data_IF_108018615654
#
_entry.id   IF_108018615654
#
_cell.length_a   1.000
_cell.length_b   1.000
_cell.length_c   1.000
_cell.angle_alpha   90.00
_cell.angle_beta   90.00
_cell.angle_gamma   90.00
#
_symmetry.space_group_name_H-M   'P 1'
#
loop_
_entity.id
_entity.type
_entity.pdbx_description
1 polymer ?
#
# COMPACT_ATOMS: atom_id res chain seq x y z
N UNK A 1 -9.10 12.32 20.96
CA UNK A 1 -10.12 12.22 19.92
C UNK A 1 -11.06 12.71 20.02
N UNK A 2 -11.52 14.38 19.66
CA UNK A 2 -12.54 15.53 19.21
C UNK A 2 -14.19 14.86 18.29
N UNK A 3 -15.34 14.57 19.11
CA UNK A 3 -16.24 14.21 18.53
C UNK A 3 -17.40 14.27 17.89
N UNK A 4 -16.74 16.05 17.49
CA UNK A 4 -17.47 16.84 16.96
C UNK A 4 -16.84 17.25 15.55
N UNK A 5 -16.37 16.38 14.59
CA UNK A 5 -16.19 17.35 13.43
C UNK A 5 -17.43 16.81 12.05
N UNK A 6 -17.75 17.99 11.91
CA UNK A 6 -18.83 18.47 11.33
C UNK A 6 -19.70 17.68 10.11
N UNK A 7 -20.37 16.95 9.84
CA UNK A 7 -20.86 16.59 8.67
C UNK A 7 -20.92 17.39 7.44
N UNK A 8 -20.18 17.47 6.25
CA UNK A 8 -19.99 17.79 5.10
C UNK A 8 -19.29 18.42 4.36
N UNK A 9 -18.26 18.49 4.90
CA UNK A 9 -16.63 19.15 4.34
C UNK A 9 -16.05 18.40 3.74
N UNK A 10 -15.39 18.98 2.23
CA UNK A 10 -14.40 17.50 1.51
C UNK A 10 -13.06 17.09 2.59
N UNK A 11 -12.90 15.72 2.34
CA UNK A 11 -12.02 15.31 2.92
C UNK A 11 -10.25 16.03 2.58
N UNK A 12 -10.24 16.23 4.02
CA UNK A 12 -8.63 16.59 3.83
C UNK A 12 -7.57 15.64 3.92
N UNK A 13 -7.36 14.80 3.01
CA UNK A 13 -6.76 13.51 2.40
C UNK A 13 -5.21 13.55 3.07
N UNK A 14 -4.61 14.58 2.79
CA UNK A 14 -2.98 14.74 3.22
C UNK A 14 -3.08 15.45 4.96
N UNK A 15 -3.89 15.90 5.60
CA UNK A 15 -3.86 15.66 7.16
C UNK A 15 -4.34 14.56 7.62
N UNK A 16 -5.26 13.63 6.92
CA UNK A 16 -6.02 12.62 7.52
C UNK A 16 -5.09 11.37 6.90
N UNK A 17 -3.88 11.28 6.68
CA UNK A 17 -3.00 10.31 5.82
C UNK A 17 -1.91 10.61 7.03
N UNK A 18 -1.48 12.12 7.60
CA UNK A 18 -0.32 12.08 7.87
C UNK A 18 -1.01 12.36 9.47
N UNK A 19 -2.01 12.03 9.98
CA UNK A 19 -2.41 11.52 11.45
C UNK A 19 -2.73 9.71 11.59
N UNK A 20 -3.04 9.26 10.36
CA UNK A 20 -3.36 7.84 10.29
C UNK A 20 -1.87 7.20 10.42
N UNK A 21 -0.37 7.91 9.74
CA UNK A 21 0.38 7.12 9.94
C UNK A 21 0.88 7.32 11.02
N UNK A 22 1.08 8.44 12.01
CA UNK A 22 1.28 9.20 12.75
C UNK A 22 0.92 8.40 13.66
N UNK A 23 0.00 7.93 13.83
CA UNK A 23 -0.85 6.96 15.06
C UNK A 23 -0.94 5.76 14.78
N UNK A 24 -0.78 5.20 14.03
CA UNK A 24 -0.40 4.19 13.35
C UNK A 24 0.74 3.44 12.31
N UNK A 25 2.02 3.58 12.70
CA UNK A 25 3.24 3.58 12.04
C UNK A 25 3.46 2.34 11.70
N UNK A 26 4.02 1.93 10.94
CA UNK A 26 4.38 0.19 10.39
C UNK A 26 2.95 -0.34 10.48
N UNK A 27 1.63 0.26 10.08
CA UNK A 27 0.50 -0.80 10.48
C UNK A 27 0.10 -1.69 9.01
N UNK A 28 0.58 -0.86 8.00
CA UNK A 28 0.53 -1.54 6.52
C UNK A 28 1.42 -2.83 6.39
N UNK A 29 2.40 -2.83 6.24
CA UNK A 29 3.73 -3.55 6.85
C UNK A 29 2.98 -4.88 7.93
N UNK A 30 2.61 -4.25 8.95
CA UNK A 30 2.15 -5.21 9.83
C UNK A 30 1.18 -6.01 9.24
N UNK A 31 0.41 -5.84 8.29
CA UNK A 31 -1.15 -6.67 7.77
C UNK A 31 -0.18 -7.16 6.55
N UNK A 32 0.67 -6.16 5.56
CA UNK A 32 0.40 -6.91 4.39
C UNK A 32 2.12 -8.13 4.06
N UNK A 33 2.91 -7.82 5.44
CA UNK A 33 3.57 -8.83 5.64
C UNK A 33 3.43 -10.58 5.98
N UNK A 34 1.83 -10.43 6.56
CA UNK A 34 1.47 -11.72 7.55
C UNK A 34 -0.22 -11.93 6.12
N UNK A 35 -0.23 -11.16 4.96
CA UNK A 35 -0.96 -11.66 4.41
C UNK A 35 -0.03 -12.70 3.59
N UNK A 36 -0.75 -13.94 2.81
CA UNK A 36 -0.14 -14.78 2.16
C UNK A 36 -1.16 -14.93 0.56
N UNK A 37 -0.07 -15.48 -0.28
CA UNK A 37 -0.95 -15.95 -1.86
C UNK A 37 0.14 -16.96 -1.51
N UNK A 38 -0.64 -18.27 -1.38
CA UNK A 38 0.68 -19.63 -1.49
C UNK A 38 1.67 -19.16 -0.53
N UNK A 39 3.23 -18.99 -1.07
CA UNK A 39 4.33 -19.12 -0.23
C UNK A 39 5.15 -17.99 -0.29
N UNK A 40 3.94 -16.82 -0.38
CA UNK A 40 4.48 -15.40 -1.00
C UNK A 40 3.91 -14.37 0.14
N UNK A 41 4.28 -13.24 0.30
CA UNK A 41 3.27 -11.77 0.94
C UNK A 41 3.32 -10.78 -0.62
N UNK A 42 2.88 -9.51 -0.66
CA UNK A 42 2.72 -8.18 -1.42
C UNK A 42 3.88 -8.10 -2.10
N UNK A 43 4.71 -8.28 -0.89
CA UNK A 43 6.27 -7.27 -1.11
C UNK A 43 6.97 -8.22 -1.53
N UNK A 44 6.80 -9.74 -1.64
CA UNK A 44 7.62 -10.74 -2.54
C UNK A 44 7.19 -10.81 -3.69
N UNK A 45 5.52 -10.69 -4.00
CA UNK A 45 5.12 -10.39 -5.01
C UNK A 45 5.90 -9.59 -6.23
N UNK A 46 5.84 -8.39 -5.37
CA UNK A 46 6.39 -6.89 -6.50
C UNK A 46 8.11 -7.11 -6.08
N UNK A 47 8.58 -7.44 -5.47
CA UNK A 47 9.81 -8.14 -5.60
C UNK A 47 10.44 -8.52 -7.29
N UNK A 48 9.57 -9.62 -7.23
CA UNK A 48 9.70 -10.58 -8.43
C UNK A 48 9.58 -9.50 -10.01
N UNK A 49 8.85 -8.24 -9.97
CA UNK A 49 9.04 -7.35 -11.16
C UNK A 49 10.35 -6.91 -11.29
N UNK A 50 11.55 -6.76 -9.98
CA UNK A 50 13.06 -5.81 -10.27
C UNK A 50 14.02 -7.11 -10.99
N UNK A 51 14.29 -6.21 -11.84
CA UNK A 51 15.60 -7.04 -12.55
C UNK A 51 16.40 -7.44 -11.60
N UNK A 52 17.28 -8.62 -11.49
CA UNK A 52 18.23 -9.09 -10.72
C UNK A 52 19.52 -7.91 -11.30
N UNK A 53 19.67 -7.30 -12.31
CA UNK A 53 20.37 -6.24 -12.81
C UNK A 53 20.66 -5.07 -12.73
N UNK A 54 19.62 -4.69 -11.91
CA UNK A 54 19.03 -3.57 -11.19
C UNK A 54 19.99 -2.84 -10.04
N UNK A 55 20.35 -2.19 -9.97
CA UNK A 55 21.82 -1.67 -8.64
C UNK A 55 20.80 -0.27 -8.46
N UNK A 56 20.21 0.73 -8.98
CA UNK A 56 19.86 1.82 -8.32
C UNK A 56 18.03 1.56 -8.52
N UNK A 57 17.51 1.80 -6.92
CA UNK A 57 15.97 1.05 -6.61
C UNK A 57 15.76 2.21 -5.97
N UNK A 58 14.88 3.05 -6.78
CA UNK A 58 14.01 3.98 -5.02
C UNK A 58 12.56 2.93 -5.07
N UNK A 59 12.74 3.10 -3.71
CA UNK A 59 10.79 2.33 -3.09
C UNK A 59 10.56 4.03 -2.40
N UNK A 60 9.63 4.29 -3.30
CA UNK A 60 8.62 5.40 -3.20
C UNK A 60 7.35 5.52 -2.11
N UNK A 61 7.45 6.02 -1.32
CA UNK A 61 6.26 5.89 -0.41
C UNK A 61 6.65 4.59 0.34
N UNK A 62 7.63 4.38 0.85
CA UNK A 62 8.72 3.12 1.44
C UNK A 62 7.57 2.94 2.96
N UNK A 63 7.25 3.77 3.46
CA UNK A 63 6.96 3.75 4.78
C UNK A 63 7.84 3.04 5.87
N UNK A 64 8.02 2.00 6.34
CA UNK A 64 8.44 1.67 7.40
C UNK A 64 9.50 0.75 6.86
N UNK A 65 9.52 0.65 5.50
CA UNK A 65 10.64 0.00 4.53
C UNK A 65 10.21 -1.20 4.38
N UNK A 66 9.36 -2.16 4.74
CA UNK A 66 9.42 -3.39 4.56
C UNK A 66 9.49 -3.69 2.87
N UNK A 67 9.45 -3.30 1.52
CA UNK A 67 9.67 -3.31 0.36
C UNK A 67 11.36 -2.83 0.19
N UNK A 68 11.59 -2.20 0.79
CA UNK A 68 13.22 -1.79 0.90
C UNK A 68 13.90 -2.78 0.93
N UNK A 69 13.64 -3.46 2.41
CA UNK A 69 13.97 -4.87 2.92
C UNK A 69 14.36 -5.92 2.47
N UNK A 70 13.15 -6.16 1.19
CA UNK A 70 13.03 -7.70 0.61
C UNK A 70 14.03 -7.21 -0.84
N UNK A 71 14.54 -5.83 -1.34
CA UNK A 71 15.04 -5.43 -2.17
C UNK A 71 16.98 -5.80 -2.43
N UNK A 72 16.96 -5.53 -0.76
CA UNK A 72 18.40 -5.05 -0.34
C UNK A 72 19.35 -6.74 -0.90
N UNK A 73 20.67 -6.27 -1.62
CA UNK A 73 21.25 -7.19 -1.84
C UNK A 73 22.66 -6.78 -2.67
N UNK A 74 23.62 -7.74 -2.66
CA UNK A 74 24.76 -7.39 -2.97
C UNK A 74 25.29 -6.45 -3.93
N UNK A 75 25.80 -5.50 -4.15
CA UNK A 75 25.87 -4.17 -5.30
C UNK A 75 24.61 -3.71 -5.51
N UNK A 76 23.52 -3.27 -4.73
CA UNK A 76 22.40 -2.80 -5.23
C UNK A 76 22.68 -1.58 -3.94
N UNK A 77 21.67 -0.66 -4.61
CA UNK A 77 21.03 0.34 -3.44
C UNK A 77 19.86 0.62 -3.98
N UNK A 78 19.66 0.30 -2.43
CA UNK A 78 17.75 1.06 -2.21
C UNK A 78 17.85 2.12 -1.56
N UNK A 79 16.91 2.93 -2.17
CA UNK A 79 16.47 4.53 -1.64
C UNK A 79 15.31 4.51 -1.03
N UNK A 80 14.71 4.27 0.28
CA UNK A 80 13.36 4.45 0.86
C UNK A 80 13.32 6.19 0.67
N UNK A 81 11.99 6.44 0.18
CA UNK A 81 11.27 7.96 0.47
C UNK A 81 9.91 7.63 0.89
N UNK A 82 9.57 8.34 2.22
CA UNK A 82 8.53 8.57 2.14
C UNK A 82 8.53 9.87 2.85
N UNK A 83 7.23 11.00 3.09
CA UNK A 83 6.79 11.82 3.74
C UNK A 83 6.62 11.54 5.04
N UNK A 84 6.39 10.42 5.62
CA UNK A 84 5.71 10.57 6.59
C UNK A 84 7.34 10.25 7.36
N UNK A 85 7.75 11.37 8.96
CA UNK A 85 9.02 11.05 9.80
C UNK A 85 8.76 9.82 10.56
N UNK A 86 8.05 9.47 10.82
CA UNK A 86 7.23 8.52 11.87
C UNK A 86 7.74 6.97 11.08
N UNK A 87 6.97 6.79 9.64
CA UNK A 87 7.41 5.44 9.29
C UNK A 87 8.78 5.09 8.71
N UNK A 88 9.72 6.62 8.32
CA UNK A 88 11.24 6.64 8.22
C UNK A 88 11.78 5.85 9.57
N UNK A 89 11.55 6.70 10.74
CA UNK A 89 12.13 6.40 12.25
C UNK A 89 11.84 5.01 12.17
N UNK A 90 10.88 4.46 12.08
CA UNK A 90 10.76 3.11 12.27
C UNK A 90 11.33 2.51 11.02
N UNK A 91 11.35 2.81 9.79
CA UNK A 91 12.39 2.03 9.07
C UNK A 91 13.60 1.91 9.05
N UNK A 92 14.04 3.07 9.45
CA UNK A 92 15.93 3.40 10.24
C UNK A 92 16.03 1.93 11.61
N UNK A 93 15.13 1.87 12.06
CA UNK A 93 15.40 0.88 13.24
C UNK A 93 14.91 -0.18 13.11
N UNK A 94 14.54 -1.18 11.77
CA UNK A 94 14.41 -2.09 11.29
C UNK A 94 15.61 -2.76 10.17
N UNK A 95 16.13 -1.51 9.67
CA UNK A 95 17.42 -2.10 8.91
C UNK A 95 17.79 -0.95 8.16
N UNK A 96 19.00 -0.99 7.69
CA UNK A 96 19.66 0.28 6.94
C UNK A 96 19.12 0.80 5.96
N UNK A 97 19.12 2.48 5.42
CA UNK A 97 18.63 3.07 4.98
C UNK A 97 20.40 2.76 3.68
N UNK A 98 20.03 3.92 2.67
CA UNK A 98 19.38 5.16 2.95
C UNK A 98 17.86 5.48 2.94
N UNK A 99 17.40 6.21 3.70
CA UNK A 99 15.96 6.74 4.03
C UNK A 99 16.04 8.18 3.60
N UNK A 100 15.02 9.21 2.76
CA UNK A 100 14.74 10.05 2.60
C UNK A 100 13.77 10.62 2.97
N UNK A 101 13.10 11.52 3.83
CA UNK A 101 12.44 12.45 3.75
C UNK A 101 12.07 13.11 2.57
N UNK A 102 10.67 13.32 1.70
CA UNK A 102 10.66 13.61 0.38
C UNK A 102 9.02 13.39 0.23
N UNK A 103 8.78 14.56 -1.12
CA UNK A 103 6.90 14.66 -1.17
C UNK A 103 7.30 13.91 -2.53
N UNK A 104 6.55 12.54 -3.25
CA UNK A 104 6.49 11.45 -4.04
C UNK A 104 6.14 12.39 -5.51
N UNK A 105 5.25 13.84 -5.44
CA UNK A 105 5.19 14.93 -6.25
C UNK A 105 6.43 15.79 -6.75
N UNK A 106 7.79 15.82 -6.08
CA UNK A 106 8.87 16.44 -6.31
C UNK A 106 9.94 15.72 -5.58
N UNK A 107 10.44 14.73 -6.43
CA UNK A 107 11.62 13.60 -6.05
C UNK A 107 12.87 14.20 -6.10
N UNK A 108 13.93 14.55 -4.69
CA UNK A 108 14.97 15.02 -4.60
C UNK A 108 15.97 14.22 -5.34
N UNK A 109 15.89 13.44 -6.84
CA UNK A 109 16.54 13.14 -7.14
C UNK A 109 16.81 13.41 -8.90
N UNK A 110 18.11 13.20 -9.40
CA UNK A 110 18.26 13.97 -10.41
C UNK A 110 17.36 12.68 -11.58
N UNK A 111 17.55 13.79 -12.27
CA UNK A 111 16.92 13.05 -14.21
C UNK A 111 17.56 11.41 -14.22
N UNK A 112 16.91 11.16 -15.19
CA UNK A 112 17.75 9.15 -15.13
C UNK A 112 18.78 8.76 -14.50
N UNK A 113 18.75 8.84 -13.43
CA UNK A 113 19.58 8.38 -12.31
C UNK A 113 19.25 7.26 -11.62
N UNK A 114 17.91 6.56 -11.48
CA UNK A 114 17.71 5.31 -10.84
C UNK A 114 17.19 3.86 -12.28
N UNK A 115 17.41 3.18 -11.94
CA UNK A 115 16.88 2.19 -12.88
C UNK A 115 15.29 1.68 -12.44
N UNK A 116 15.15 1.28 -11.31
CA UNK A 116 13.62 0.62 -10.64
C UNK A 116 13.17 1.88 -9.72
N UNK A 117 12.19 1.80 -9.91
CA UNK A 117 11.30 2.56 -8.72
C UNK A 117 9.91 1.50 -8.07
N UNK A 118 10.14 1.20 -7.26
CA UNK A 118 9.07 0.54 -6.68
C UNK A 118 7.63 1.56 -5.39
N UNK A 119 6.80 1.18 -6.03
CA UNK A 119 5.95 1.70 -4.63
C UNK A 119 4.58 0.33 -4.70
N UNK A 120 4.84 0.20 -3.12
CA UNK A 120 3.79 -0.66 -2.55
C UNK A 120 2.32 0.58 -1.73
N UNK A 121 1.45 0.24 -2.20
CA UNK A 121 0.30 1.18 -2.10
C UNK A 121 0.27 2.64 -2.46
N UNK A 122 1.44 3.15 -2.55
CA UNK A 122 2.01 4.67 -2.09
C UNK A 122 1.35 5.40 -3.71
N UNK A 123 0.72 4.69 -4.99
CA UNK A 123 0.00 5.24 -6.27
C UNK A 123 -1.20 5.32 -5.89
N UNK A 124 -1.68 4.80 -5.36
CA UNK A 124 -3.10 5.31 -4.76
C UNK A 124 -3.40 6.18 -3.72
N UNK A 125 -2.05 6.78 -2.98
CA UNK A 125 -2.50 7.78 -1.71
C UNK A 125 -1.75 9.00 -2.33
N UNK A 126 -0.95 9.19 -2.85
CA UNK A 126 -0.43 10.24 -3.55
C UNK A 126 -0.96 10.73 -4.77
N UNK A 127 -1.35 11.93 -4.64
CA UNK A 127 -2.03 13.41 -5.42
C UNK A 127 -1.91 14.16 -5.73
N UNK A 128 -2.15 14.67 -7.43
CA UNK A 128 -2.09 14.01 -8.15
C UNK A 128 -1.30 12.76 -9.05
N UNK A 129 -1.47 12.10 -8.96
CA UNK A 129 -1.20 10.95 -9.29
C UNK A 129 -0.56 11.24 -10.74
N UNK A 130 -1.01 12.39 -11.72
CA UNK A 130 -0.37 12.62 -13.22
C UNK A 130 1.13 12.90 -12.85
N UNK A 131 1.33 13.99 -11.16
CA UNK A 131 2.53 14.68 -11.12
C UNK A 131 3.43 13.61 -10.42
N UNK A 132 3.01 12.68 -9.38
CA UNK A 132 3.70 11.64 -9.45
C UNK A 132 4.53 10.43 -10.32
N UNK A 133 3.90 10.27 -11.66
CA UNK A 133 4.38 9.65 -12.63
C UNK A 133 5.06 10.07 -13.22
N UNK A 134 4.91 12.31 -13.58
CA UNK A 134 5.89 12.60 -14.37
C UNK A 134 7.13 12.64 -13.78
N UNK A 135 7.00 12.67 -12.48
CA UNK A 135 8.29 12.80 -11.54
C UNK A 135 9.43 11.40 -11.12
N UNK A 136 8.63 10.26 -11.85
CA UNK A 136 8.95 8.89 -11.74
C UNK A 136 9.42 8.67 -13.02
N UNK A 137 9.17 8.86 -13.83
CA UNK A 137 9.41 9.00 -15.39
C UNK A 137 10.43 9.94 -15.46
N UNK A 138 10.88 10.74 -14.84
CA UNK A 138 11.82 12.01 -14.80
C UNK A 138 13.35 11.13 -14.02
N UNK A 139 13.13 10.54 -12.86
CA UNK A 139 14.00 10.01 -12.56
C UNK A 139 14.85 8.57 -13.11
N UNK A 140 13.42 7.98 -13.65
CA UNK A 140 13.96 6.90 -14.31
C UNK A 140 14.72 6.78 -15.12
N UNK A 141 16.03 6.05 -15.47
CA UNK A 141 16.80 6.16 -17.22
C UNK A 141 15.61 5.77 -18.25
N UNK A 142 16.27 5.79 -19.09
CA UNK A 142 15.52 5.20 -20.16
C UNK A 142 15.86 3.49 -20.22
N UNK A 143 14.90 2.82 -20.61
CA UNK A 143 14.56 1.28 -20.44
C UNK A 143 14.25 1.18 -18.83
N UNK A 144 14.28 1.94 -18.16
CA UNK A 144 14.09 1.75 -16.35
C UNK A 144 12.60 1.42 -16.01
N UNK A 145 12.11 1.09 -14.93
CA UNK A 145 11.17 0.21 -14.56
C UNK A 145 10.25 0.72 -13.41
N UNK A 146 9.40 1.31 -13.63
CA UNK A 146 7.96 1.40 -12.26
C UNK A 146 7.54 0.02 -12.57
N UNK A 147 7.48 -0.10 -11.13
CA UNK A 147 6.98 -1.62 -10.45
C UNK A 147 6.03 -1.17 -9.17
N UNK A 148 4.75 -1.27 -9.40
CA UNK A 148 3.93 -0.42 -8.02
C UNK A 148 2.81 -1.83 -7.81
N UNK A 149 2.96 -1.81 -6.33
CA UNK A 149 0.98 -2.52 -6.12
C UNK A 149 0.30 -2.29 -5.32
N UNK A 150 -1.67 -2.16 -5.94
CA UNK A 150 -2.40 -1.46 -5.11
C UNK A 150 -3.01 -2.19 -4.80
N UNK A 151 -3.92 -1.96 -3.70
CA UNK A 151 -5.57 -2.85 -3.44
C UNK A 151 -6.07 -3.11 -4.87
N UNK A 152 -7.12 -4.20 -4.60
CA UNK A 152 -7.94 -4.30 -5.60
C UNK A 152 -9.45 -4.84 -5.32
N UNK A 153 -10.50 -4.94 -5.87
CA UNK A 153 -11.60 -5.43 -5.51
C UNK A 153 -12.00 -6.73 -5.88
N UNK A 154 -10.81 -7.30 -6.28
CA UNK A 154 -10.85 -8.91 -6.90
C UNK A 154 -9.33 -9.76 -7.50
N UNK A 155 -9.10 -10.78 -7.39
CA UNK A 155 -9.99 -11.75 -7.06
C UNK A 155 -10.84 -11.94 -5.85
N UNK A 156 -11.87 -12.43 -6.08
CA UNK A 156 -12.99 -12.90 -4.34
C UNK A 156 -13.18 -14.12 -5.06
N UNK A 157 -13.18 -14.89 -4.21
CA UNK A 157 -13.93 -16.26 -3.94
C UNK A 157 -15.49 -15.96 -2.83
N UNK A 158 -16.56 -16.73 -3.45
CA UNK A 158 -17.63 -16.43 -2.78
C UNK A 158 -17.58 -16.55 -0.93
N UNK A 159 -16.92 -17.10 -0.51
CA UNK A 159 -16.35 -16.62 1.13
C UNK A 159 -15.95 -15.17 1.39
N UNK A 160 -15.04 -15.05 0.31
CA UNK A 160 -14.32 -13.67 0.72
C UNK A 160 -15.35 -12.64 0.85
N UNK A 161 -16.26 -12.83 -0.32
CA UNK A 161 -17.58 -11.75 -1.14
C UNK A 161 -18.73 -11.54 0.56
N UNK A 162 -18.70 -12.60 1.01
CA UNK A 162 -19.35 -12.80 2.37
C UNK A 162 -18.87 -12.24 3.57
N UNK A 163 -17.53 -12.19 3.82
CA UNK A 163 -16.64 -11.94 4.63
C UNK A 163 -16.77 -10.53 4.62
N UNK A 164 -16.19 -10.39 3.58
CA UNK A 164 -15.89 -8.89 2.80
C UNK A 164 -17.63 -7.94 3.38
N UNK A 165 -18.61 -8.22 2.66
CA UNK A 165 -20.11 -7.77 2.71
C UNK A 165 -20.51 -7.46 4.07
N UNK A 166 -19.71 -8.48 5.14
CA UNK A 166 -20.58 -8.77 6.67
C UNK A 166 -19.81 -7.40 7.36
N UNK A 167 -18.34 -7.36 6.91
CA UNK A 167 -17.67 -6.44 7.75
C UNK A 167 -17.87 -5.10 6.92
N UNK A 168 -18.25 -4.98 5.58
CA UNK A 168 -18.55 -2.92 5.18
C UNK A 168 -19.88 -2.81 5.99
N UNK A 169 -21.06 -3.86 5.89
CA UNK A 169 -22.18 -4.02 6.53
C UNK A 169 -22.20 -3.34 8.22
N UNK A 170 -21.49 -3.44 8.69
CA UNK A 170 -21.04 -3.02 9.78
C UNK A 170 -20.20 -1.80 10.39
N UNK A 171 -19.20 -1.65 8.98
CA UNK A 171 -18.55 -0.33 9.09
C UNK A 171 -19.22 0.82 8.93
N UNK A 172 -20.53 0.02 7.90
CA UNK A 172 -21.62 1.06 7.13
C UNK A 172 -20.33 2.14 6.13
N UNK A 173 -19.17 1.49 5.68
CA UNK A 173 -18.70 2.36 4.82
C UNK A 173 -17.79 0.81 4.06
N UNK A 174 -17.21 1.15 3.12
CA UNK A 174 -15.52 0.53 2.79
C UNK A 174 -14.49 1.50 2.85
N UNK A 175 -13.15 0.74 2.89
CA UNK A 175 -12.22 1.42 2.53
C UNK A 175 -12.47 2.45 1.76
N UNK A 176 -11.80 3.42 1.97
CA UNK A 176 -11.18 4.84 0.95
C UNK A 176 -9.63 5.52 0.85
N UNK A 177 -9.66 5.93 -0.89
CA UNK A 177 -8.27 6.14 -0.72
C UNK A 177 -8.62 7.43 -1.54
N UNK A 178 -7.23 8.27 -1.46
CA UNK A 178 -7.96 9.62 -2.69
C UNK A 178 -7.73 9.49 -3.47
N UNK A 179 -7.08 8.50 -4.03
CA UNK A 179 -7.00 8.05 -6.06
C UNK A 179 -7.48 7.28 -6.05
N UNK A 180 -7.77 6.49 -7.56
CA UNK A 180 -8.96 5.45 -7.70
C UNK A 180 -8.36 4.19 -7.29
N UNK A 181 -9.37 3.39 -6.57
CA UNK A 181 -9.03 2.42 -6.29
C UNK A 181 -8.52 1.38 -7.37
N UNK A 182 -7.49 0.50 -7.33
CA UNK A 182 -7.11 -0.30 -8.30
C UNK A 182 -6.41 0.31 -9.57
N UNK A 183 -5.97 1.30 -9.24
CA UNK A 183 -5.26 2.94 -10.12
C UNK A 183 -6.12 2.73 -11.73
N UNK A 184 -7.56 3.07 -11.60
CA UNK A 184 -8.12 2.50 -13.05
C UNK A 184 -7.59 4.05 -13.63
N UNK A 185 -7.46 3.44 -15.11
CA UNK A 185 -6.93 4.53 -16.15
C UNK A 185 -5.50 5.00 -15.90
N UNK A 186 -4.57 3.92 -15.07
CA UNK A 186 -3.56 4.23 -15.02
C UNK A 186 -2.92 3.74 -16.10
N UNK A 187 -2.55 2.83 -17.17
CA UNK A 187 -2.02 2.60 -18.35
C UNK A 187 -2.03 4.15 -19.48
N UNK A 188 -3.23 4.45 -19.58
CA UNK A 188 -3.39 5.91 -19.63
C UNK A 188 -2.28 6.88 -19.40
N UNK A 189 -2.59 7.30 -17.81
CA UNK A 189 -1.32 8.03 -17.60
C UNK A 189 0.62 7.90 -17.66
N UNK A 190 0.22 6.29 -17.47
CA UNK A 190 2.20 5.80 -18.42
C UNK A 190 1.76 6.20 -19.68
N UNK A 191 1.37 6.09 -20.47
CA UNK A 191 1.60 6.47 -21.86
C UNK A 191 1.72 7.95 -22.19
N UNK A 192 0.83 8.88 -21.53
CA UNK A 192 1.02 10.62 -21.31
C UNK A 192 2.53 10.88 -21.07
N UNK A 193 2.90 10.15 -20.11
CA UNK A 193 4.44 10.27 -19.48
C UNK A 193 5.99 9.22 -20.43
N UNK A 194 5.24 8.85 -21.70
CA UNK A 194 6.10 7.86 -22.29
C UNK A 194 6.42 6.50 -21.61
N UNK A 195 5.57 5.97 -20.57
CA UNK A 195 6.19 5.23 -20.10
C UNK A 195 4.56 3.76 -20.81
N UNK A 196 5.12 2.46 -20.63
CA UNK A 196 4.58 1.29 -21.68
C UNK A 196 4.41 0.50 -20.46
N UNK A 197 3.23 -0.01 -20.02
CA UNK A 197 2.58 -1.13 -19.40
C UNK A 197 2.93 -1.93 -20.01
N UNK A 198 3.63 -3.06 -18.90
CA UNK A 198 4.30 -4.37 -19.57
C UNK A 198 3.14 -5.80 -18.86
N UNK A 199 2.87 -4.92 -17.68
CA UNK A 199 2.47 -6.48 -16.83
C UNK A 199 1.15 -5.79 -16.29
N UNK A 200 -0.20 -6.36 -15.94
CA UNK A 200 -1.13 -6.11 -15.47
C UNK A 200 -2.14 -7.32 -14.71
N UNK A 201 -1.17 -7.15 -13.41
CA UNK A 201 -1.58 -9.01 -12.60
C UNK A 201 -2.64 -8.71 -11.56
N UNK A 202 -3.61 -9.45 -11.33
CA UNK A 202 -4.02 -9.65 -9.74
C UNK A 202 -4.06 -10.75 -9.11
N UNK A 203 -3.62 -10.70 -7.68
CA UNK A 203 -3.58 -11.63 -6.87
C UNK A 203 -4.45 -11.58 -5.57
N UNK A 204 -4.54 -12.47 -5.09
CA UNK A 204 -5.80 -12.87 -3.89
C UNK A 204 -4.63 -13.34 -2.93
N UNK A 205 -4.26 -12.29 -1.55
CA UNK A 205 -4.09 -12.82 -0.60
C UNK A 205 -4.67 -12.79 0.49
N UNK A 206 -4.24 -13.57 1.41
CA UNK A 206 -5.28 -14.10 2.59
C UNK A 206 -4.88 -13.45 3.96
N UNK A 207 -4.92 -12.97 4.61
CA UNK A 207 -4.69 -12.29 6.37
C UNK A 207 -5.65 -13.16 7.26
N UNK A 208 -4.26 -14.10 7.94
CA UNK A 208 -5.40 -15.59 9.14
C UNK A 208 -6.06 -14.50 10.05
N UNK A 209 -7.12 -14.25 10.59
CA UNK A 209 -7.91 -14.37 11.78
C UNK A 209 -7.34 -15.26 12.88
N UNK A 210 -6.05 -15.55 13.91
CA UNK A 210 -6.51 -16.44 14.96
C UNK A 210 -7.01 -15.81 16.38
N UNK A 211 -7.00 -14.64 16.07
CA UNK A 211 -6.82 -13.63 17.69
C UNK A 211 -7.90 -12.26 17.27
N UNK A 212 -8.28 -12.32 18.60
CA UNK A 212 -9.12 -10.41 18.35
C UNK A 212 -8.08 -9.41 17.77
N UNK A 213 -6.85 -9.33 18.19
CA UNK A 213 -5.39 -8.75 17.55
C UNK A 213 -4.73 -8.95 16.35
N UNK A 214 -5.68 -9.80 16.00
CA UNK A 214 -5.44 -9.80 14.24
C UNK A 214 -6.63 -9.10 13.86
N UNK A 215 -7.88 -9.26 14.08
CA UNK A 215 -9.03 -8.91 14.09
C UNK A 215 -9.18 -7.10 14.10
N UNK A 216 -7.93 -6.65 15.12
CA UNK A 216 -7.85 -5.16 15.76
C UNK A 216 -7.02 -4.68 14.49
N UNK A 217 -5.76 -5.57 14.37
CA UNK A 217 -4.56 -5.31 13.18
C UNK A 217 -5.43 -4.63 12.10
N UNK A 218 -6.11 -5.93 11.32
CA UNK A 218 -6.60 -5.55 10.09
C UNK A 218 -7.46 -4.60 9.71
N UNK A 219 -8.44 -4.61 11.06
CA UNK A 219 -9.89 -3.21 11.12
C UNK A 219 -8.79 -1.97 10.90
N UNK A 220 -7.67 -1.83 11.80
CA UNK A 220 -7.18 -0.15 11.85
C UNK A 220 -6.11 -0.15 10.99
N UNK A 221 -5.89 -0.79 9.87
CA UNK A 221 -5.17 -0.90 8.58
C UNK A 221 -6.11 0.13 7.80
N UNK A 222 -6.90 -0.22 7.39
CA UNK A 222 -8.54 0.06 6.77
C UNK A 222 -8.40 1.51 6.87
N UNK A 223 -7.99 3.09 6.01
CA UNK A 223 -8.55 3.97 5.59
C UNK A 223 -10.09 3.60 5.60
N UNK A 224 -10.49 4.51 7.23
CA UNK A 224 -11.98 4.89 7.07
C UNK A 224 -11.94 6.14 7.74
N UNK A 225 -12.01 7.07 6.64
CA UNK A 225 -12.23 8.35 7.31
C UNK A 225 -13.39 8.69 8.15
N UNK A 226 -14.04 9.65 9.03
CA UNK A 226 -15.06 9.58 9.10
C UNK A 226 -16.28 8.29 9.97
N UNK A 227 -15.16 7.34 10.18
CA UNK A 227 -15.79 6.39 10.54
C UNK A 227 -15.93 6.24 11.87
N UNK A 228 -17.38 6.20 12.83
CA UNK A 228 -16.87 6.03 14.14
C UNK A 228 -16.57 5.14 15.00
N UNK A 229 -15.58 4.71 16.18
CA UNK A 229 -14.35 4.09 16.28
C UNK A 229 -15.80 2.48 16.78
N UNK A 230 -16.96 2.72 16.80
CA UNK A 230 -18.36 1.97 17.43
C UNK A 230 -18.45 1.04 16.43
N UNK A 231 -18.44 1.49 14.89
CA UNK A 231 -18.92 0.62 13.78
C UNK A 231 -17.35 -0.34 13.66
N UNK A 232 -15.88 0.09 13.78
CA UNK A 232 -14.87 -0.55 13.89
C UNK A 232 -15.05 -2.00 14.82
N UNK A 233 -15.29 -1.09 15.67
CA UNK A 233 -15.61 -2.30 16.81
C UNK A 233 -16.62 -3.49 16.60
N UNK A 234 -17.71 -2.95 15.98
CA UNK A 234 -18.66 -4.15 15.61
C UNK A 234 -18.55 -5.26 14.31
N UNK A 235 -17.10 -4.65 13.72
CA UNK A 235 -16.56 -5.34 12.65
C UNK A 235 -15.20 -5.89 12.92
N UNK A 236 -14.74 -5.84 14.08
CA UNK A 236 -13.65 -6.65 15.36
C UNK A 236 -14.48 -8.02 15.71
N UNK A 237 -15.50 -7.46 16.26
CA UNK A 237 -16.37 -8.46 17.20
C UNK A 237 -17.09 -9.78 16.93
N UNK A 238 -17.45 -9.07 14.85
CA UNK A 238 -18.06 -10.33 14.03
C UNK A 238 -16.96 -11.10 13.38
N UNK A 239 -15.81 -10.82 13.55
CA UNK A 239 -14.57 -11.54 13.45
C UNK A 239 -14.28 -12.52 14.34
N UNK A 240 -14.29 -11.69 15.53
CA UNK A 240 -14.18 -12.43 16.84
C UNK A 240 -15.62 -13.46 17.13
N UNK A 241 -16.50 -13.51 17.15
CA UNK A 241 -17.83 -14.58 16.98
C UNK A 241 -17.50 -15.43 16.36
N UNK A 242 -16.60 -15.90 15.35
CA UNK A 242 -16.47 -16.75 14.39
C UNK A 242 -15.45 -17.50 14.80
N UNK A 243 -14.36 -16.90 15.07
CA UNK A 243 -13.24 -17.45 16.28
C UNK A 243 -13.87 -18.50 17.51
N UNK A 244 -14.74 -17.98 18.15
CA UNK A 244 -15.23 -18.94 18.98
C UNK A 244 -16.33 -19.53 18.41
N UNK A 245 -16.23 -19.96 17.52
CA UNK A 245 -17.17 -21.05 16.85
C UNK A 245 -16.40 -21.98 16.00
N UNK A 246 -14.92 -21.80 16.01
CA UNK A 246 -14.30 -22.54 15.54
C UNK A 246 -14.02 -22.67 13.96
N UNK A 247 -14.52 -21.47 13.68
CA UNK A 247 -14.49 -21.15 12.12
C UNK A 247 -13.07 -20.68 12.01
N UNK A 248 -12.40 -21.31 10.30
CA UNK A 248 -11.12 -20.81 9.62
C UNK A 248 -11.81 -19.49 9.08
N UNK A 249 -11.41 -18.42 9.83
CA UNK A 249 -11.22 -16.66 9.75
C UNK A 249 -10.02 -16.56 8.61
N UNK A 250 -10.27 -15.55 7.31
CA UNK A 250 -9.33 -15.42 6.81
C UNK A 250 -10.40 -14.23 6.27
N UNK A 251 -9.36 -13.06 6.12
CA UNK A 251 -9.75 -11.58 5.72
C UNK A 251 -8.74 -11.88 4.06
N UNK A 252 -9.51 -11.71 2.99
CA UNK A 252 -8.85 -11.46 1.37
C UNK A 252 -8.78 -9.94 1.30
N UNK A 253 -7.04 -10.22 0.91
CA UNK A 253 -6.73 -8.92 0.36
C UNK A 253 -6.28 -8.80 -0.93
N UNK A 254 -7.38 -8.65 -2.24
CA UNK A 254 -6.78 -8.57 -3.21
C UNK A 254 -5.71 -7.23 -3.44
N UNK A 255 -4.93 -7.89 -4.86
CA UNK A 255 -3.86 -6.90 -5.33
C UNK A 255 -3.47 -6.88 -6.24
N UNK A 256 -3.62 -5.98 -7.01
CA UNK A 256 -3.09 -5.35 -8.56
C UNK A 256 -1.55 -5.10 -8.53
N UNK A 257 -0.43 -5.77 -9.38
CA UNK A 257 0.50 -5.10 -9.65
C UNK A 257 0.67 -4.70 -11.07
N UNK A 258 1.24 -3.68 -10.94
CA UNK A 258 0.91 -3.23 -12.49
C UNK A 258 3.16 -2.50 -12.38
N UNK A 259 3.76 -3.31 -14.12
CA UNK A 259 4.74 -2.98 -14.41
C UNK A 259 5.12 -2.50 -15.85
N UNK A 260 5.64 -0.84 -15.95
CA UNK A 260 5.90 -0.25 -17.18
C UNK A 260 7.09 0.18 -17.49
N UNK A 261 7.63 0.36 -18.14
CA UNK A 261 8.80 0.55 -19.19
C UNK A 261 8.74 1.90 -19.55
N UNK A 262 9.51 2.56 -19.56
CA UNK A 262 10.42 3.91 -20.04
C UNK A 262 11.33 3.92 -21.00
#
# INVERSE_FOLDING_TARGET
>A
MNPDRAEGGELDWPAYLAEFHAERTGIVEAVLSRAMAGDHSPYRWLARAVSESATTILDLACGSGAMSRELVRPGRTVIGLDISEHELALAAERGPGPWVRGDGLRLPFRGASVDVVTSSIGLVVMQPLTMVIEEVARVLRPGGVLAGIAPAIRPLGPRDVRVLTRINARLRTKPQFPGPVELTGFAKTLEMHGMTAVEDARERYQFPIRTRSDAELVMSALYLPQTRWSRVERAIEYLEDRLEKREVVEVAIPMRRIVAIK
#
